data_IF_106621411384
#
_entry.id   IF_106621411384
#
_cell.length_a   1.000
_cell.length_b   1.000
_cell.length_c   1.000
_cell.angle_alpha   90.00
_cell.angle_beta   90.00
_cell.angle_gamma   90.00
#
_symmetry.space_group_name_H-M   'P 1'
#
loop_
_entity.id
_entity.type
_entity.pdbx_description
1 polymer ?
#
# COMPACT_ATOMS: atom_id res chain seq x y z
N UNK A 1 38.91 -60.15 6.68
CA UNK A 1 39.31 -58.67 6.13
C UNK A 1 37.51 -58.26 6.13
N UNK A 2 37.13 -57.38 7.51
CA UNK A 2 36.26 -57.00 8.02
C UNK A 2 35.73 -55.86 6.82
N UNK A 3 34.78 -55.50 6.74
CA UNK A 3 33.70 -54.63 5.53
C UNK A 3 33.05 -54.07 6.74
N UNK A 4 33.48 -52.59 7.02
CA UNK A 4 33.17 -51.65 7.77
C UNK A 4 31.92 -50.77 6.34
N UNK A 5 30.77 -51.09 7.23
CA UNK A 5 30.00 -50.11 6.53
C UNK A 5 29.25 -48.90 6.90
N UNK A 6 29.81 -47.78 5.99
CA UNK A 6 29.58 -46.71 6.40
C UNK A 6 27.96 -46.29 6.66
N UNK A 7 27.22 -46.30 7.36
CA UNK A 7 26.01 -45.22 7.95
C UNK A 7 26.38 -43.92 7.94
N UNK A 8 25.96 -43.29 6.54
CA UNK A 8 25.89 -41.43 6.31
C UNK A 8 24.18 -41.38 7.11
N UNK A 9 24.58 -41.06 7.92
CA UNK A 9 23.50 -39.41 8.79
C UNK A 9 23.42 -38.75 8.32
N UNK A 10 22.06 -38.99 7.68
CA UNK A 10 21.89 -37.21 6.88
C UNK A 10 21.06 -36.21 8.28
N UNK A 11 21.73 -35.45 8.60
CA UNK A 11 21.17 -34.37 9.83
C UNK A 11 19.32 -34.41 9.66
N UNK A 12 18.93 -34.24 10.89
CA UNK A 12 17.53 -34.24 10.60
C UNK A 12 17.05 -32.67 9.58
N UNK A 13 16.32 -32.68 8.91
CA UNK A 13 15.63 -31.24 7.95
C UNK A 13 14.72 -30.51 8.99
N UNK A 14 15.45 -29.75 9.32
CA UNK A 14 14.74 -28.54 10.52
C UNK A 14 13.35 -28.54 9.47
N UNK A 15 12.39 -28.89 10.35
CA UNK A 15 10.91 -28.24 9.27
C UNK A 15 10.59 -26.73 10.37
N UNK A 16 10.29 -26.31 9.29
CA UNK A 16 10.03 -25.13 9.23
C UNK A 16 9.16 -24.84 9.44
N UNK A 17 9.05 -24.22 10.72
CA UNK A 17 7.66 -23.86 11.73
C UNK A 17 6.85 -23.07 10.27
N UNK A 18 5.64 -23.84 10.24
CA UNK A 18 4.42 -22.51 9.28
C UNK A 18 3.69 -22.12 10.04
N UNK A 19 4.63 -20.91 10.08
CA UNK A 19 4.16 -19.37 10.37
C UNK A 19 2.93 -19.23 9.92
N UNK A 20 2.17 -19.37 10.58
CA UNK A 20 -0.03 -18.75 10.13
C UNK A 20 0.56 -17.50 9.94
N UNK A 21 -0.17 -16.72 8.74
CA UNK A 21 0.26 -15.33 8.44
C UNK A 21 -0.53 -14.66 9.87
N UNK A 22 0.34 -13.48 10.39
CA UNK A 22 -0.34 -12.68 11.39
C UNK A 22 -1.34 -11.21 10.78
N UNK A 23 -0.77 -11.06 9.18
CA UNK A 23 -1.42 -9.95 8.90
C UNK A 23 -2.59 -10.61 7.72
N UNK A 24 -3.54 -10.16 7.71
CA UNK A 24 -4.17 -10.23 6.27
C UNK A 24 -4.44 -9.00 5.56
N UNK A 25 -5.33 -9.35 4.47
CA UNK A 25 -5.44 -8.40 3.25
C UNK A 25 -6.88 -8.39 2.51
N UNK A 26 -7.53 -7.44 2.61
CA UNK A 26 -8.71 -7.76 1.70
C UNK A 26 -8.76 -6.78 0.63
N UNK A 27 -8.81 -7.45 -0.44
CA UNK A 27 -8.89 -6.84 -1.90
C UNK A 27 -10.26 -6.93 -2.24
N UNK A 28 -11.37 -6.18 -2.14
CA UNK A 28 -12.44 -5.73 -2.75
C UNK A 28 -13.05 -5.51 -4.18
N UNK A 29 -12.69 -6.36 -4.54
CA UNK A 29 -13.18 -6.86 -6.08
C UNK A 29 -14.61 -7.38 -7.07
N UNK A 30 -15.25 -7.25 -6.24
CA UNK A 30 -16.87 -7.31 -6.54
C UNK A 30 -17.67 -6.74 -7.36
N UNK A 31 -17.38 -5.74 -7.48
CA UNK A 31 -17.79 -4.26 -7.96
C UNK A 31 -18.43 -4.62 -9.55
N UNK A 32 -19.26 -3.69 -10.21
CA UNK A 32 -20.07 -3.88 -11.47
C UNK A 32 -18.91 -3.07 -12.83
N UNK A 33 -18.34 -2.25 -12.54
CA UNK A 33 -17.38 -1.16 -12.84
C UNK A 33 -18.02 -0.23 -14.06
N UNK A 34 -19.12 -0.08 -13.78
CA UNK A 34 -20.41 0.36 -14.64
C UNK A 34 -19.79 1.91 -15.39
N UNK A 35 -18.96 2.62 -14.29
CA UNK A 35 -18.80 4.06 -14.78
C UNK A 35 -17.44 3.77 -15.68
N UNK A 36 -16.82 2.92 -16.05
CA UNK A 36 -15.67 2.59 -17.12
C UNK A 36 -16.10 2.05 -17.84
N UNK A 37 -14.86 2.29 -19.04
CA UNK A 37 -15.06 2.05 -20.40
C UNK A 37 -14.09 0.27 -20.52
N UNK A 38 -14.69 -0.45 -19.66
CA UNK A 38 -14.14 -2.19 -19.48
C UNK A 38 -14.24 -2.19 -18.32
N UNK A 39 -13.70 -3.45 -18.14
CA UNK A 39 -14.14 -4.20 -16.34
C UNK A 39 -12.64 -3.96 -15.43
N UNK A 40 -13.01 -3.14 -14.83
CA UNK A 40 -11.62 -2.45 -13.91
C UNK A 40 -10.79 -3.07 -13.36
N UNK A 41 -11.05 -4.57 -12.96
CA UNK A 41 -10.09 -4.96 -12.69
C UNK A 41 -8.89 -5.54 -13.61
N UNK A 42 -9.42 -5.30 -14.85
CA UNK A 42 -8.46 -6.28 -15.63
C UNK A 42 -7.98 -4.82 -16.67
N UNK A 43 -8.19 -3.84 -16.06
CA UNK A 43 -7.88 -2.51 -17.09
C UNK A 43 -5.94 -2.75 -16.78
N UNK A 44 -5.34 -2.45 -17.91
CA UNK A 44 -3.95 -2.51 -17.46
C UNK A 44 -3.20 -1.07 -16.96
N UNK A 45 -2.10 -1.15 -16.25
CA UNK A 45 -1.29 -0.29 -15.88
C UNK A 45 0.36 -0.65 -16.04
N UNK A 46 0.86 -0.02 -16.86
CA UNK A 46 2.47 -0.95 -17.22
C UNK A 46 1.68 -2.35 -17.98
N UNK A 47 2.47 -3.02 -17.05
CA UNK A 47 3.01 -4.93 -17.45
C UNK A 47 1.54 -5.30 -16.75
N UNK A 48 1.21 -4.60 -15.84
CA UNK A 48 -0.14 -5.61 -14.62
C UNK A 48 -1.11 -5.15 -14.88
N UNK A 49 -2.21 -5.61 -14.69
CA UNK A 49 -3.92 -4.93 -14.57
C UNK A 49 -4.03 -4.67 -13.23
N UNK A 50 -5.05 -3.86 -13.28
CA UNK A 50 -5.22 -3.27 -11.84
C UNK A 50 -5.77 -3.85 -10.78
N UNK A 51 -5.96 -5.58 -10.94
CA UNK A 51 -5.86 -6.57 -9.64
C UNK A 51 -4.65 -7.03 -9.07
N UNK A 52 -4.02 -7.27 -10.41
CA UNK A 52 -2.05 -7.41 -10.74
C UNK A 52 -1.55 -6.47 -9.28
N UNK A 53 -1.66 -4.96 -9.79
CA UNK A 53 -1.06 -4.30 -8.76
C UNK A 53 -1.26 -4.19 -6.88
N UNK A 54 -2.87 -4.72 -6.80
CA UNK A 54 -3.59 -4.61 -5.81
C UNK A 54 -2.96 -5.70 -5.27
N UNK A 55 -2.60 -7.30 -5.83
CA UNK A 55 -2.63 -8.30 -4.99
C UNK A 55 -0.59 -8.28 -4.79
N UNK A 56 0.24 -7.68 -5.67
CA UNK A 56 1.55 -7.76 -6.05
C UNK A 56 1.92 -6.70 -4.55
N UNK A 57 1.18 -5.91 -4.00
CA UNK A 57 1.60 -4.69 -2.83
C UNK A 57 1.51 -5.70 -1.71
N UNK A 58 0.39 -7.18 -1.56
CA UNK A 58 0.90 -7.53 -0.59
C UNK A 58 1.65 -8.58 -0.49
N UNK A 59 1.97 -8.65 -1.37
CA UNK A 59 3.42 -9.88 -1.64
C UNK A 59 4.69 -9.45 -1.30
N UNK A 60 4.71 -8.23 -1.31
CA UNK A 60 6.29 -7.72 -0.86
C UNK A 60 6.16 -7.10 0.58
N UNK A 61 5.07 -7.90 1.40
CA UNK A 61 5.31 -8.03 2.75
C UNK A 61 6.01 -9.50 2.79
N UNK A 62 6.73 -9.39 3.95
CA UNK A 62 7.62 -10.93 4.18
C UNK A 62 6.75 -11.72 3.34
N UNK A 63 7.53 -12.70 2.96
CA UNK A 63 6.87 -13.84 2.06
C UNK A 63 6.37 -14.76 2.91
N UNK A 64 4.68 -15.10 2.89
CA UNK A 64 3.95 -15.95 4.20
C UNK A 64 3.56 -15.31 4.93
N UNK A 65 4.22 -13.69 5.21
CA UNK A 65 3.43 -13.21 6.26
C UNK A 65 2.02 -12.63 5.93
N UNK A 66 1.48 -12.95 5.09
CA UNK A 66 0.32 -12.05 4.50
C UNK A 66 -0.63 -12.98 3.92
N UNK A 67 -1.71 -13.42 4.65
CA UNK A 67 -3.16 -13.70 3.61
C UNK A 67 -4.13 -13.10 3.05
N UNK A 68 -4.14 -13.33 1.81
CA UNK A 68 -4.61 -12.27 0.84
C UNK A 68 -5.92 -13.07 0.46
N UNK A 69 -6.59 -12.06 0.97
CA UNK A 69 -8.13 -12.98 0.53
C UNK A 69 -8.70 -11.70 -0.54
N UNK A 70 -8.97 -11.87 -1.55
CA UNK A 70 -9.96 -11.31 -2.79
C UNK A 70 -11.94 -11.34 -3.13
N UNK A 71 -11.80 -10.55 -2.07
CA UNK A 71 -13.89 -11.07 -2.73
C UNK A 71 -14.37 -10.06 -3.75
N UNK A 72 -14.76 -11.34 -4.84
CA UNK A 72 -15.48 -11.46 -5.87
C UNK A 72 -17.10 -11.21 -6.07
N UNK A 73 -17.22 -11.06 -6.54
CA UNK A 73 -18.91 -10.74 -7.17
C UNK A 73 -19.26 -10.96 -8.88
N UNK A 74 -19.06 -9.73 -9.39
CA UNK A 74 -19.36 -9.37 -10.87
C UNK A 74 -18.24 -9.97 -11.25
N UNK A 75 -18.81 -10.83 -12.58
CA UNK A 75 -17.53 -11.73 -13.00
C UNK A 75 -16.18 -12.02 -12.28
N UNK A 76 -16.71 -12.84 -11.57
CA UNK A 76 -15.55 -13.43 -10.34
C UNK A 76 -14.78 -14.88 -11.03
N UNK A 77 -15.91 -15.41 -11.83
CA UNK A 77 -14.71 -16.47 -12.95
C UNK A 77 -13.77 -15.78 -13.38
N UNK A 78 -13.72 -14.77 -13.94
CA UNK A 78 -12.51 -14.02 -15.12
C UNK A 78 -11.46 -14.01 -14.34
N UNK A 79 -11.42 -13.71 -12.77
CA UNK A 79 -10.44 -12.97 -11.59
C UNK A 79 -10.13 -14.34 -10.78
N UNK A 80 -10.80 -15.33 -10.96
CA UNK A 80 -10.20 -16.47 -10.24
C UNK A 80 -8.72 -17.22 -10.38
N UNK A 81 -8.47 -17.17 -11.94
CA UNK A 81 -7.12 -17.26 -12.71
C UNK A 81 -5.93 -16.41 -12.06
N UNK A 82 -6.43 -15.13 -12.16
CA UNK A 82 -5.40 -14.01 -11.57
C UNK A 82 -5.21 -14.38 -10.13
N UNK A 83 -6.20 -13.72 -9.32
CA UNK A 83 -5.91 -14.43 -7.76
C UNK A 83 -5.42 -15.67 -7.85
N UNK A 84 -5.60 -16.86 -8.05
CA UNK A 84 -4.81 -17.54 -8.15
C UNK A 84 -3.19 -17.84 -8.46
N UNK A 85 -2.70 -17.31 -9.64
CA UNK A 85 -1.55 -16.89 -9.83
C UNK A 85 -0.38 -16.37 -9.12
N UNK A 86 -1.35 -15.26 -8.46
CA UNK A 86 -0.81 -14.91 -7.13
C UNK A 86 -1.24 -15.22 -5.49
N UNK A 87 -1.11 -16.11 -5.23
CA UNK A 87 -1.65 -17.63 -4.43
C UNK A 87 -2.55 -16.72 -3.24
N UNK A 88 -3.64 -16.09 -3.73
CA UNK A 88 -4.32 -15.55 -3.27
C UNK A 88 -5.73 -16.32 -3.06
N UNK A 89 -6.57 -15.85 -2.20
CA UNK A 89 -7.87 -16.50 -1.69
C UNK A 89 -8.85 -15.80 -2.48
N UNK A 90 -9.41 -16.77 -3.61
CA UNK A 90 -10.83 -15.64 -3.86
C UNK A 90 -12.00 -16.47 -3.46
N UNK A 91 -13.03 -15.39 -2.55
CA UNK A 91 -14.48 -15.71 -2.19
C UNK A 91 -15.03 -14.65 -2.82
N UNK A 92 -16.64 -15.49 -3.10
CA UNK A 92 -16.94 -15.06 -3.81
C UNK A 92 -18.27 -14.26 -2.90
N UNK A 93 -18.41 -13.04 -2.73
CA UNK A 93 -20.09 -12.64 -2.30
C UNK A 93 -20.86 -12.60 -3.46
N UNK A 94 -22.15 -13.62 -3.16
CA UNK A 94 -23.68 -13.82 -3.79
C UNK A 94 -24.69 -12.10 -3.43
N UNK A 95 -23.94 -11.19 -2.47
CA UNK A 95 -24.69 -10.09 -2.02
C UNK A 95 -23.78 -9.03 -2.13
N UNK A 96 -22.89 -8.92 -3.27
CA UNK A 96 -21.90 -7.96 -3.51
C UNK A 96 -22.95 -6.67 -4.18
N UNK A 97 -24.47 -6.51 -4.71
CA UNK A 97 -25.33 -5.63 -5.30
C UNK A 97 -25.98 -4.91 -4.01
N UNK A 98 -25.24 -5.45 -2.47
CA UNK A 98 -26.11 -4.62 -1.35
C UNK A 98 -25.28 -3.56 -1.04
N UNK A 99 -23.73 -3.32 -1.46
CA UNK A 99 -22.91 -2.47 -1.32
C UNK A 99 -21.51 -3.16 -1.02
N UNK A 100 -20.67 -2.50 -0.77
CA UNK A 100 -19.08 -2.66 -0.88
C UNK A 100 -19.28 -3.25 0.71
N UNK A 101 -19.40 -3.13 1.72
CA UNK A 101 -19.64 -3.42 2.78
C UNK A 101 -20.28 -5.06 3.09
N UNK A 102 -21.07 -5.42 2.43
CA UNK A 102 -21.11 -6.84 2.52
C UNK A 102 -20.17 -7.74 1.81
N UNK A 103 -19.60 -7.00 0.94
CA UNK A 103 -17.98 -7.34 0.63
C UNK A 103 -16.74 -7.06 1.97
N UNK A 104 -16.75 -6.42 2.67
CA UNK A 104 -15.96 -6.31 3.99
C UNK A 104 -16.31 -7.35 4.59
N UNK A 105 -17.67 -7.43 4.97
CA UNK A 105 -17.73 -9.02 5.76
C UNK A 105 -17.83 -9.78 5.12
N UNK A 106 -17.74 -10.44 3.98
CA UNK A 106 -17.47 -11.63 3.28
C UNK A 106 -15.79 -11.46 3.47
N UNK A 107 -14.92 -10.83 3.36
CA UNK A 107 -13.61 -10.95 3.61
C UNK A 107 -13.61 -11.13 4.44
N UNK A 108 -13.86 -10.66 6.01
CA UNK A 108 -13.48 -10.32 7.19
C UNK A 108 -13.62 -11.86 8.08
N UNK A 109 -15.18 -12.67 7.20
CA UNK A 109 -15.73 -13.37 7.77
C UNK A 109 -14.28 -15.01 7.12
N UNK A 110 -14.02 -14.99 5.98
CA UNK A 110 -12.88 -15.68 5.36
C UNK A 110 -11.76 -15.68 5.84
N UNK A 111 -11.09 -14.39 6.75
CA UNK A 111 -9.49 -14.50 7.03
C UNK A 111 -9.31 -15.52 8.32
N UNK A 112 -8.50 -16.40 8.34
CA UNK A 112 -8.17 -17.21 8.80
C UNK A 112 -8.02 -16.60 10.52
N UNK A 113 -8.49 -17.60 12.03
CA UNK A 113 -8.38 -16.66 12.82
C UNK A 113 -7.35 -16.64 13.67
N UNK A 114 -6.15 -16.65 12.93
CA UNK A 114 -4.69 -16.63 13.38
C UNK A 114 -3.75 -15.21 13.19
N UNK A 115 -4.98 -14.34 12.55
CA UNK A 115 -4.85 -13.42 11.44
C UNK A 115 -5.25 -12.18 12.97
N UNK A 116 -4.08 -11.45 12.64
CA UNK A 116 -3.80 -10.27 13.87
C UNK A 116 -4.69 -8.83 13.51
N UNK A 117 -4.61 -8.57 12.15
CA UNK A 117 -4.81 -7.41 11.55
C UNK A 117 -4.78 -7.92 10.79
N UNK A 118 -5.75 -6.82 9.55
CA UNK A 118 -5.62 -6.73 8.41
C UNK A 118 -6.33 -5.22 7.57
N UNK A 119 -5.51 -5.44 6.24
CA UNK A 119 -5.57 -4.63 5.14
C UNK A 119 -7.08 -4.44 4.69
N UNK A 120 -7.50 -3.23 4.33
CA UNK A 120 -8.74 -2.88 3.32
C UNK A 120 -8.96 -2.19 2.69
N UNK A 121 -8.79 -2.85 1.14
CA UNK A 121 -8.36 -2.67 -0.18
C UNK A 121 -9.29 -2.58 -1.12
N UNK A 122 -9.69 -1.49 -1.40
CA UNK A 122 -10.66 -1.65 -2.56
C UNK A 122 -9.87 -1.78 -4.25
N UNK A 123 -10.19 -2.06 -4.93
CA UNK A 123 -9.29 -2.88 -6.12
C UNK A 123 -9.10 -1.42 -6.88
N UNK A 124 -9.76 -0.49 -6.79
CA UNK A 124 -10.01 1.08 -7.76
C UNK A 124 -8.94 1.95 -7.40
N UNK A 125 -7.87 1.29 -6.46
CA UNK A 125 -6.45 1.75 -5.69
C UNK A 125 -5.62 1.58 -5.96
N UNK A 126 -5.11 1.02 -7.33
CA UNK A 126 -3.91 0.70 -7.29
C UNK A 126 -2.91 0.92 -7.18
N UNK A 127 -2.30 2.09 -7.18
CA UNK A 127 -1.01 2.52 -6.86
C UNK A 127 -0.17 2.67 -5.64
N UNK A 128 -1.00 2.30 -4.66
CA UNK A 128 -0.60 2.24 -3.15
C UNK A 128 0.86 1.69 -3.07
N UNK A 129 2.03 2.71 -2.20
CA UNK A 129 3.23 2.23 -2.77
C UNK A 129 3.81 1.16 -0.96
N UNK A 130 4.40 0.53 -1.19
CA UNK A 130 4.69 -0.21 -0.35
C UNK A 130 5.09 0.15 1.50
N UNK A 131 5.87 1.52 0.96
CA UNK A 131 6.10 1.84 2.12
C UNK A 131 4.54 2.68 2.87
N UNK A 132 3.70 2.63 2.51
CA UNK A 132 2.18 2.90 2.88
C UNK A 132 1.94 2.02 4.14
N UNK A 133 2.31 0.64 3.81
CA UNK A 133 1.39 -0.28 4.27
C UNK A 133 3.00 -0.46 5.54
N UNK A 134 4.39 -0.60 5.15
CA UNK A 134 5.20 0.03 6.46
C UNK A 134 5.25 1.05 7.51
N UNK A 135 4.21 2.27 6.78
CA UNK A 135 4.02 3.21 8.24
C UNK A 135 3.02 2.52 8.88
N UNK A 136 1.80 1.99 8.38
CA UNK A 136 0.82 1.35 9.19
C UNK A 136 0.93 0.60 10.23
N UNK A 137 1.21 -0.61 9.74
CA UNK A 137 2.61 -1.60 10.48
C UNK A 137 3.43 -0.94 11.83
N UNK A 138 4.08 -0.11 11.38
CA UNK A 138 4.70 0.55 12.66
C UNK A 138 3.62 1.40 13.36
N UNK A 139 3.05 2.30 13.26
CA UNK A 139 2.19 2.82 13.88
C UNK A 139 1.34 1.62 15.17
N UNK A 140 0.76 0.80 14.31
CA UNK A 140 0.16 -0.27 14.82
C UNK A 140 1.07 -1.11 16.02
N UNK A 141 2.25 -1.24 15.85
CA UNK A 141 3.71 -1.55 16.61
C UNK A 141 3.66 -0.62 17.83
N UNK A 142 3.47 0.46 17.64
CA UNK A 142 4.18 1.38 18.97
C UNK A 142 2.48 1.72 19.00
N UNK A 143 1.54 1.87 18.82
CA UNK A 143 0.08 2.52 19.43
C UNK A 143 -1.11 0.58 19.61
N UNK A 144 -0.74 0.38 20.82
CA UNK A 144 -1.44 -0.92 21.06
C UNK A 144 -3.29 -0.64 21.58
N UNK A 145 -3.56 0.96 21.93
CA UNK A 145 -4.79 1.09 21.72
C UNK A 145 -5.49 1.28 20.95
N UNK A 146 -4.98 1.75 20.16
CA UNK A 146 -6.17 2.35 18.51
C UNK A 146 -6.10 0.50 17.79
N UNK A 147 -7.44 0.74 17.63
CA UNK A 147 -8.17 -0.40 17.19
C UNK A 147 -7.96 -0.53 15.12
N UNK A 148 -7.89 0.83 14.54
CA UNK A 148 -7.93 1.06 13.04
C UNK A 148 -6.36 2.09 13.01
N UNK A 149 -5.90 1.89 11.85
CA UNK A 149 -4.91 2.95 11.50
C UNK A 149 -5.41 3.66 10.14
N UNK A 150 -5.69 4.40 10.31
CA UNK A 150 -5.70 4.57 8.91
C UNK A 150 -4.44 5.90 7.68
N UNK A 151 -4.66 5.69 7.12
CA UNK A 151 -3.72 6.78 6.34
C UNK A 151 -3.70 7.99 5.85
N UNK A 152 -3.05 8.77 5.83
CA UNK A 152 -3.39 10.21 5.43
C UNK A 152 -2.63 11.34 5.06
N UNK A 153 -3.05 11.41 3.62
CA UNK A 153 -1.57 12.04 2.90
C UNK A 153 -2.38 13.87 3.31
N UNK A 154 -1.88 14.86 3.26
CA UNK A 154 -1.69 16.27 3.55
C UNK A 154 -3.12 16.50 3.83
N UNK A 155 -3.85 16.01 4.79
CA UNK A 155 -5.08 16.41 5.79
C UNK A 155 -6.02 15.35 5.51
N UNK A 156 -6.29 14.33 4.35
CA UNK A 156 -6.74 13.71 3.59
C UNK A 156 -6.84 12.55 3.81
N UNK A 157 -7.81 11.22 4.46
CA UNK A 157 -7.83 10.22 4.66
C UNK A 157 -7.50 9.44 3.30
N UNK A 158 -7.08 7.78 3.46
CA UNK A 158 -7.08 7.31 2.60
C UNK A 158 -7.05 5.36 2.58
N UNK A 159 -6.52 4.57 1.36
CA UNK A 159 -6.40 3.48 1.77
C UNK A 159 -5.09 2.81 1.54
N UNK A 160 -4.88 1.80 2.12
CA UNK A 160 -5.91 1.55 2.63
C UNK A 160 -6.09 1.19 4.18
N UNK A 161 -6.96 0.93 4.81
CA UNK A 161 -7.00 0.90 6.92
C UNK A 161 -6.50 -0.24 7.09
N UNK A 162 -5.61 -0.50 8.17
CA UNK A 162 -5.01 -1.48 9.32
C UNK A 162 -6.40 -1.34 9.81
N UNK A 163 -6.79 -2.56 9.64
CA UNK A 163 -7.50 -3.19 11.37
C UNK A 163 -7.32 -4.04 11.95
N UNK A 164 -7.26 -3.79 13.23
CA UNK A 164 -6.98 -4.91 14.36
C UNK A 164 -8.36 -5.84 14.45
N UNK A 165 -7.68 -7.57 14.13
CA UNK A 165 -8.52 -8.52 14.25
C UNK A 165 -10.00 -8.52 15.31
N UNK A 166 -9.93 -7.50 16.03
CA UNK A 166 -11.02 -7.65 17.33
C UNK A 166 -12.03 -6.44 16.95
N UNK A 167 -11.91 -5.95 16.08
CA UNK A 167 -12.71 -5.09 15.04
C UNK A 167 -13.78 -6.29 14.42
N UNK A 168 -13.57 -7.61 13.64
CA UNK A 168 -14.29 -8.16 13.18
C UNK A 168 -16.00 -8.94 13.64
N UNK A 169 -16.32 -8.63 15.23
CA UNK A 169 -17.36 -8.73 15.70
C UNK A 169 -17.78 -7.54 15.43
N UNK A 170 -17.45 -6.30 15.29
CA UNK A 170 -18.23 -5.34 14.96
C UNK A 170 -18.56 -4.87 13.67
N UNK A 171 -17.24 -5.56 12.59
CA UNK A 171 -17.81 -5.30 11.27
C UNK A 171 -19.17 -6.51 11.32
N UNK A 172 -18.82 -7.46 11.49
CA UNK A 172 -20.16 -8.78 11.61
C UNK A 172 -21.66 -8.30 11.94
N UNK A 173 -21.28 -7.89 13.36
CA UNK A 173 -22.73 -7.22 13.58
C UNK A 173 -23.64 -5.94 13.23
N UNK A 174 -22.25 -5.36 11.88
CA UNK A 174 -22.69 -3.47 11.59
C UNK A 174 -23.91 -3.89 10.59
N UNK A 175 -24.82 -2.95 10.50
CA UNK A 175 -25.78 -3.11 9.74
C UNK A 175 -25.63 -2.89 8.06
N UNK A 176 -24.39 -2.18 7.93
CA UNK A 176 -23.98 -1.22 6.98
C UNK A 176 -24.26 0.29 6.03
N UNK A 177 -24.86 0.75 7.65
CA UNK A 177 -25.11 2.37 7.49
C UNK A 177 -23.51 2.98 7.09
N UNK A 178 -23.04 3.90 6.05
CA UNK A 178 -22.08 4.24 6.15
C UNK A 178 -21.20 3.44 5.71
N UNK A 179 -21.23 2.36 5.84
CA UNK A 179 -19.89 1.03 5.13
C UNK A 179 -19.22 1.09 6.20
N UNK A 180 -18.03 0.79 6.00
CA UNK A 180 -16.69 0.84 6.91
C UNK A 180 -16.35 2.17 7.62
N UNK A 181 -16.62 3.29 6.92
CA UNK A 181 -17.08 4.34 7.88
C UNK A 181 -17.76 4.39 9.38
N UNK A 182 -19.01 3.97 8.89
CA UNK A 182 -19.54 3.25 10.32
C UNK A 182 -19.40 2.77 11.17
N UNK A 183 -18.52 1.57 11.44
CA UNK A 183 -17.18 0.70 11.81
C UNK A 183 -16.81 1.31 12.80
N UNK A 184 -15.49 2.26 11.94
CA UNK A 184 -14.33 3.13 12.56
C UNK A 184 -15.01 4.08 13.24
N UNK A 185 -16.11 4.99 12.77
CA UNK A 185 -16.94 5.97 13.95
C UNK A 185 -16.88 5.49 15.61
N UNK A 186 -16.79 4.46 15.57
CA UNK A 186 -17.16 3.79 16.84
C UNK A 186 -15.90 3.00 17.54
N UNK A 187 -14.55 3.23 16.71
CA UNK A 187 -13.49 2.48 17.04
C UNK A 187 -12.74 3.75 17.38
N UNK A 188 -11.03 3.41 18.27
CA UNK A 188 -10.18 3.80 18.43
C UNK A 188 -9.66 4.27 17.36
N UNK A 189 -9.67 5.42 16.34
CA UNK A 189 -8.79 5.00 15.21
C UNK A 189 -7.51 6.42 15.34
N UNK A 190 -6.41 5.77 14.83
CA UNK A 190 -5.41 6.79 14.64
C UNK A 190 -4.94 7.07 13.41
N UNK A 191 -5.17 8.42 13.10
CA UNK A 191 -4.26 8.92 11.39
C UNK A 191 -2.89 8.69 11.49
N UNK A 192 -2.70 7.88 10.35
CA UNK A 192 -1.22 7.84 9.96
C UNK A 192 -0.95 8.85 8.56
N UNK A 193 0.22 9.92 9.54
CA UNK A 193 0.66 10.54 7.57
C UNK A 193 1.63 9.85 7.34
N UNK A 194 1.01 9.27 6.11
CA UNK A 194 2.02 8.76 5.06
C UNK A 194 2.47 9.51 3.61
N UNK A 195 4.29 9.20 2.98
CA UNK A 195 4.60 10.15 1.77
C UNK A 195 3.54 9.50 0.88
N UNK A 196 2.66 8.94 0.77
CA UNK A 196 1.92 8.56 -0.63
C UNK A 196 0.47 8.97 -1.15
N UNK A 197 0.39 10.24 -1.90
CA UNK A 197 -0.59 10.82 -2.80
C UNK A 197 -1.60 9.56 -3.23
N UNK A 198 -1.01 8.46 -3.59
CA UNK A 198 -1.77 7.49 -4.12
C UNK A 198 -2.98 6.84 -3.61
N UNK A 199 -2.54 6.78 -2.00
CA UNK A 199 -3.35 6.47 -1.43
C UNK A 199 -5.13 7.14 -1.75
N UNK A 200 -5.20 8.23 -2.02
CA UNK A 200 -6.16 8.98 -2.48
C UNK A 200 -6.86 9.00 -4.14
N UNK A 201 -6.11 8.00 -4.81
CA UNK A 201 -6.21 8.05 -6.04
C UNK A 201 -7.12 6.51 -6.55
N UNK A 202 -8.16 6.62 -6.78
CA UNK A 202 -9.39 6.02 -7.34
C UNK A 202 -8.92 5.98 -8.93
N UNK A 203 -9.78 5.40 -10.00
CA UNK A 203 -9.82 4.73 -11.02
C UNK A 203 -11.35 4.63 -11.28
N UNK A 204 -12.45 5.64 -11.05
CA UNK A 204 -13.81 5.20 -10.63
C UNK A 204 -14.80 5.82 -12.02
N UNK A 205 -12.99 6.38 -13.28
CA UNK A 205 -13.82 7.00 -14.60
C UNK A 205 -12.74 6.95 -15.68
N UNK A 206 -13.18 6.91 -17.05
CA UNK A 206 -12.07 7.06 -17.94
C UNK A 206 -10.83 8.61 -17.88
N UNK A 207 -11.19 9.48 -17.58
CA UNK A 207 -10.44 10.28 -16.92
C UNK A 207 -9.32 10.24 -15.53
N UNK A 208 -9.64 9.45 -15.03
CA UNK A 208 -9.07 9.03 -13.01
C UNK A 208 -8.06 8.47 -13.98
N UNK A 209 -9.00 7.44 -14.80
CA UNK A 209 -7.64 5.97 -14.90
C UNK A 209 -6.67 6.51 -15.92
N UNK A 210 -6.82 7.27 -16.92
CA UNK A 210 -5.80 8.13 -17.95
C UNK A 210 -5.21 8.96 -16.67
N UNK A 211 -5.09 9.30 -15.68
CA UNK A 211 -4.84 10.75 -14.46
C UNK A 211 -3.73 9.20 -13.88
N UNK A 212 -4.11 7.82 -13.58
CA UNK A 212 -3.54 7.04 -13.02
C UNK A 212 -2.26 6.06 -13.77
N UNK A 213 -2.63 6.50 -15.42
CA UNK A 213 -1.76 6.17 -16.27
C UNK A 213 -0.51 6.87 -16.17
N UNK A 214 -0.61 8.40 -16.13
CA UNK A 214 0.29 9.07 -16.35
C UNK A 214 1.06 9.21 -14.88
N UNK A 215 0.61 9.01 -14.07
CA UNK A 215 1.35 9.02 -12.08
C UNK A 215 2.18 7.40 -12.32
N UNK A 216 2.06 6.35 -12.76
CA UNK A 216 2.73 5.15 -12.96
C UNK A 216 3.89 5.35 -14.02
N UNK A 217 3.44 6.04 -14.82
CA UNK A 217 4.75 6.34 -15.36
C UNK A 217 5.95 7.40 -15.15
N UNK A 218 5.46 7.99 -13.82
CA UNK A 218 5.90 8.74 -12.96
C UNK A 218 6.55 8.27 -11.06
N UNK A 219 6.26 7.03 -11.36
CA UNK A 219 5.82 6.17 -10.13
C UNK A 219 7.35 6.33 -9.14
N UNK A 220 8.26 6.72 -10.20
CA UNK A 220 9.79 6.51 -9.30
C UNK A 220 10.27 7.85 -9.15
N UNK A 221 9.33 8.82 -9.14
CA UNK A 221 9.96 10.48 -8.94
C UNK A 221 8.63 10.44 -7.66
N UNK A 222 9.05 11.30 -6.50
CA UNK A 222 8.26 11.34 -5.72
C UNK A 222 7.59 13.39 -5.97
N UNK A 223 6.63 13.23 -5.77
CA UNK A 223 5.95 14.71 -6.36
C UNK A 223 6.48 15.28 -5.01
N UNK A 224 6.74 17.22 -5.04
CA UNK A 224 7.42 18.22 -4.09
C UNK A 224 6.35 17.22 -2.89
N UNK A 225 5.29 17.34 -2.44
CA UNK A 225 4.45 17.33 -1.46
C UNK A 225 4.83 15.82 -0.64
N UNK A 226 5.15 14.62 -1.56
CA UNK A 226 5.54 13.37 -0.95
C UNK A 226 6.93 13.64 -0.75
N UNK A 227 7.89 14.22 -1.66
CA UNK A 227 9.32 14.55 -0.86
C UNK A 227 9.41 15.34 0.41
N UNK A 228 8.57 16.22 0.60
CA UNK A 228 8.36 17.35 1.94
C UNK A 228 7.78 16.28 2.71
N UNK A 229 6.91 15.29 2.94
CA UNK A 229 6.25 14.48 3.91
C UNK A 229 7.24 13.56 4.12
N UNK A 230 8.50 12.79 3.48
CA UNK A 230 9.50 12.02 3.61
C UNK A 230 10.26 13.03 4.19
N UNK A 231 10.46 13.72 4.28
CA UNK A 231 11.80 14.36 4.42
C UNK A 231 11.85 14.72 6.12
N UNK A 232 10.10 15.63 6.00
CA UNK A 232 9.67 15.56 7.99
C UNK A 232 9.12 14.01 8.50
N UNK A 233 8.97 13.04 7.82
CA UNK A 233 8.79 11.59 8.63
C UNK A 233 10.79 11.40 9.21
N UNK A 234 11.64 11.10 8.33
CA UNK A 234 12.81 11.30 8.03
C UNK A 234 13.87 11.89 9.32
N UNK A 235 13.55 13.52 8.80
CA UNK A 235 13.98 14.28 9.28
C UNK A 235 13.37 14.77 11.33
N UNK A 236 12.42 14.18 11.26
CA UNK A 236 11.79 14.84 12.44
C UNK A 236 12.65 15.63 14.03
N UNK A 237 13.00 15.57 13.93
CA UNK A 237 14.40 15.75 15.35
C UNK A 237 15.29 16.41 14.87
N UNK A 238 15.21 16.81 13.39
CA UNK A 238 16.58 17.52 12.71
C UNK A 238 16.39 18.51 12.22
N UNK A 239 15.88 19.80 12.61
CA UNK A 239 15.19 21.12 12.14
C UNK A 239 16.05 21.72 10.92
N UNK A 240 17.18 22.09 11.54
CA UNK A 240 18.15 22.48 10.71
C UNK A 240 18.77 21.55 9.34
N UNK A 241 18.63 20.30 9.55
CA UNK A 241 18.58 19.55 7.91
C UNK A 241 17.20 20.07 7.28
N UNK A 242 16.41 19.79 8.03
CA UNK A 242 15.25 20.31 7.18
C UNK A 242 14.92 22.03 6.76
N UNK A 243 15.31 22.90 7.77
CA UNK A 243 15.12 24.58 7.19
C UNK A 243 16.35 24.06 6.04
N UNK A 244 17.33 23.73 5.84
CA UNK A 244 18.79 23.71 4.78
C UNK A 244 18.03 22.76 3.67
N UNK A 245 17.65 21.60 3.49
CA UNK A 245 17.13 20.80 2.44
C UNK A 245 15.57 21.61 1.56
N UNK A 246 14.61 22.58 2.60
CA UNK A 246 13.82 23.45 2.50
C UNK A 246 14.34 24.51 1.42
N UNK A 247 15.33 24.89 1.51
CA UNK A 247 16.12 26.36 0.85
C UNK A 247 16.27 25.95 -0.37
N UNK A 248 17.50 24.76 -0.08
CA UNK A 248 18.44 24.05 -1.33
C UNK A 248 16.97 23.80 -2.57
N UNK A 249 16.12 23.05 -2.27
CA UNK A 249 14.74 22.81 -2.50
C UNK A 249 13.88 24.39 -3.78
N UNK A 250 14.06 25.15 -2.81
CA UNK A 250 13.35 26.25 -3.62
C UNK A 250 14.24 26.98 -4.42
N UNK A 251 15.67 26.86 -4.34
CA UNK A 251 16.42 27.71 -4.99
C UNK A 251 16.68 26.54 -6.71
N UNK A 252 16.61 25.23 -6.45
CA UNK A 252 16.43 24.03 -7.48
C UNK A 252 15.80 24.49 -8.49
N UNK A 253 14.32 24.59 -7.86
CA UNK A 253 13.07 25.19 -8.28
C UNK A 253 13.16 26.17 -9.11
N UNK A 254 13.45 26.83 -8.82
CA UNK A 254 13.85 28.60 -9.21
C UNK A 254 14.57 28.36 -10.70
N UNK A 255 15.58 27.58 -10.47
CA UNK A 255 16.86 27.64 -11.57
C UNK A 255 16.30 27.29 -12.80
N UNK A 256 15.78 25.51 -12.36
CA UNK A 256 14.89 24.81 -13.45
C UNK A 256 14.10 25.55 -14.08
N UNK A 257 13.07 26.27 -13.37
CA UNK A 257 12.05 27.17 -14.02
C UNK A 257 13.17 27.82 -15.18
N UNK A 258 14.32 28.60 -14.18
CA UNK A 258 14.58 29.76 -15.77
C UNK A 258 15.54 29.26 -16.42
N UNK A 259 16.36 28.33 -16.36
CA UNK A 259 16.70 27.28 -17.03
C UNK A 259 16.17 26.63 -18.70
N UNK A 260 14.84 27.04 -18.29
CA UNK A 260 13.10 26.27 -18.94
C UNK A 260 12.85 27.43 -20.05
N UNK A 261 13.13 28.51 -19.62
CA UNK A 261 12.95 29.82 -20.52
C UNK A 261 14.25 30.26 -21.31
N UNK A 262 15.23 29.65 -21.07
CA UNK A 262 16.42 30.19 -22.26
C UNK A 262 16.50 28.58 -22.84
N UNK A 263 16.03 27.68 -22.76
CA UNK A 263 16.81 26.14 -23.15
C UNK A 263 15.78 25.47 -23.94
N UNK A 264 16.52 24.82 -24.69
CA UNK A 264 15.29 23.88 -25.55
C UNK A 264 15.69 22.35 -25.25
N UNK A 265 16.90 22.12 -23.90
CA UNK A 265 16.51 20.67 -22.88
C UNK A 265 15.60 21.37 -21.93
N UNK A 266 14.45 20.95 -21.59
CA UNK A 266 13.49 21.11 -20.49
C UNK A 266 13.97 20.40 -19.23
N UNK A 267 14.39 20.87 -18.37
CA UNK A 267 14.67 20.17 -16.77
C UNK A 267 12.98 19.80 -16.36
N UNK A 268 12.94 18.94 -15.41
CA UNK A 268 11.79 18.79 -14.78
C UNK A 268 12.09 19.25 -13.01
N UNK A 269 11.55 20.59 -13.01
CA UNK A 269 11.57 21.50 -11.70
C UNK A 269 11.25 20.81 -10.86
N UNK A 270 9.62 19.83 -10.99
CA UNK A 270 9.11 19.07 -9.35
C UNK A 270 10.28 17.95 -8.91
N UNK A 271 11.26 17.19 -10.21
CA UNK A 271 12.19 16.28 -9.82
C UNK A 271 13.35 16.81 -8.92
N UNK A 272 13.77 18.53 -9.84
CA UNK A 272 14.88 19.15 -9.56
C UNK A 272 14.51 19.34 -7.63
N UNK A 273 13.22 19.71 -7.45
CA UNK A 273 13.02 19.94 -6.41
C UNK A 273 13.05 18.71 -4.79
N UNK A 274 12.31 17.77 -5.68
CA UNK A 274 12.12 16.83 -4.65
C UNK A 274 13.72 16.03 -4.46
N UNK A 275 14.62 16.11 -5.30
CA UNK A 275 15.53 15.39 -5.12
C UNK A 275 16.58 16.71 -4.81
N UNK A 276 16.19 17.98 -4.55
CA UNK A 276 16.91 18.91 -3.38
C UNK A 276 16.41 18.25 -2.04
N UNK A 277 15.03 18.54 -1.79
CA UNK A 277 14.49 18.09 -0.77
C UNK A 277 15.14 16.50 -0.14
N UNK A 278 15.39 15.88 -0.65
CA UNK A 278 15.70 14.21 -0.05
C UNK A 278 17.25 14.29 -0.02
N UNK A 279 18.11 15.23 -0.92
CA UNK A 279 18.98 14.94 -0.84
C UNK A 279 20.12 14.84 0.67
N UNK A 280 19.91 15.42 1.65
CA UNK A 280 20.70 14.89 2.83
C UNK A 280 19.63 14.62 3.91
N UNK A 281 19.16 13.40 3.69
CA UNK A 281 17.91 13.24 4.38
C UNK A 281 18.39 11.96 5.55
N UNK A 282 19.87 11.67 5.30
CA UNK A 282 20.62 10.82 6.26
C UNK A 282 21.48 11.60 6.61
N UNK A 283 21.60 12.64 6.58
CA UNK A 283 22.89 13.23 6.99
C UNK A 283 23.22 13.38 7.99
N UNK A 284 24.34 12.65 8.39
CA UNK A 284 25.20 12.39 9.85
C UNK A 284 25.43 11.04 10.24
N UNK A 285 24.88 10.15 8.98
CA UNK A 285 25.17 8.96 8.52
C UNK A 285 26.49 8.67 7.82
N UNK A 286 27.32 7.68 8.07
CA UNK A 286 29.00 6.98 7.16
C UNK A 286 27.89 6.92 5.97
N UNK A 287 28.72 7.36 5.05
CA UNK A 287 28.20 7.42 3.78
C UNK A 287 26.31 7.99 3.46
N UNK A 288 26.06 9.00 3.80
CA UNK A 288 24.73 9.58 4.09
C UNK A 288 24.35 9.83 2.66
N UNK A 289 24.64 9.48 1.50
CA UNK A 289 24.28 9.58 0.43
C UNK A 289 23.59 8.27 -0.05
N UNK A 290 24.43 7.26 0.17
CA UNK A 290 23.70 5.70 -0.27
C UNK A 290 23.05 5.05 1.03
N UNK A 291 23.39 6.01 2.20
CA UNK A 291 22.18 5.85 3.10
C UNK A 291 21.02 6.51 2.71
N UNK A 292 20.82 7.86 2.73
CA UNK A 292 19.91 8.18 2.06
C UNK A 292 19.28 7.98 0.70
N UNK A 293 19.73 6.60 -0.38
CA UNK A 293 19.10 6.75 -1.72
C UNK A 293 18.23 5.36 -1.03
N UNK A 294 18.87 4.57 0.02
CA UNK A 294 18.19 2.71 0.97
C UNK A 294 17.07 3.65 1.95
N UNK A 295 16.96 4.39 2.22
CA UNK A 295 15.50 5.39 2.66
C UNK A 295 14.00 5.49 1.70
N UNK A 296 14.95 5.90 0.12
CA UNK A 296 13.53 6.32 -0.56
C UNK A 296 13.50 5.02 -1.36
#
# INVERSE_FOLDING_TARGET
MTGVSQTTLHPPQASIPNRQPAIGALILSAGRSTRQRGFKPLLPIGHQTVLEHCLHLFQELEAGACETVVVLGHRAEDLRPVVSDYEGIPVVNPDYDQGMFSSVKAGAAALSHSVQAFFVLPVDIPLIRFLTLNCLLQAMAENHTAQAFVPCFAGHTGHPPLLRADLRPAIEAHDGSQGLRGVLEAARVELVNVPDRHILVDIDTPEQYRHALDLWQRRDIPSPEEAEALLERECRDRSGVTAHCRAVARVAWILAQSVNTVSANQLDPDLAMAAALLHDIAKGEPDHCAAGARRL
#
